data_IF_295315483337
#
_entry.id   IF_295315483337
#
_cell.length_a   1.000
_cell.length_b   1.000
_cell.length_c   1.000
_cell.angle_alpha   90.00
_cell.angle_beta   90.00
_cell.angle_gamma   90.00
#
_symmetry.space_group_name_H-M   'P 1'
#
loop_
_entity.id
_entity.type
_entity.pdbx_description
1 polymer ?
#
# COMPACT_ATOMS: atom_id res chain seq x y z
N UNK A 1 -22.83 2.08 -28.29
CA UNK A 1 -21.76 1.77 -27.36
C UNK A 1 -20.72 1.08 -27.87
N UNK A 2 -19.29 0.95 -27.88
CA UNK A 2 -18.47 -0.28 -27.85
C UNK A 2 -18.26 -0.54 -27.19
N UNK A 3 -18.27 -2.41 -27.26
CA UNK A 3 -18.46 -3.38 -26.30
C UNK A 3 -16.92 -3.43 -26.63
N UNK A 4 -16.45 -3.54 -25.14
CA UNK A 4 -14.60 -4.10 -24.96
C UNK A 4 -14.84 -5.60 -25.17
N UNK A 5 -13.87 -6.40 -25.38
CA UNK A 5 -13.39 -7.00 -26.23
C UNK A 5 -13.49 -8.28 -24.31
N UNK A 6 -12.98 -7.95 -23.22
CA UNK A 6 -13.71 -8.52 -22.14
C UNK A 6 -15.48 -9.06 -21.67
N UNK A 7 -15.60 -8.07 -22.17
CA UNK A 7 -17.50 -8.15 -22.05
C UNK A 7 -18.41 -8.85 -23.07
N UNK A 8 -17.49 -8.86 -24.03
CA UNK A 8 -17.93 -9.83 -25.36
C UNK A 8 -17.58 -10.80 -25.05
N UNK A 9 -16.33 -11.62 -24.35
CA UNK A 9 -16.22 -12.54 -23.44
C UNK A 9 -16.79 -13.14 -22.81
N UNK A 10 -17.18 -12.30 -21.87
CA UNK A 10 -18.25 -12.90 -20.70
C UNK A 10 -19.55 -13.02 -21.00
N UNK A 11 -20.23 -11.90 -22.12
CA UNK A 11 -21.42 -12.40 -22.47
C UNK A 11 -21.54 -13.72 -23.58
N UNK A 12 -20.76 -14.24 -24.15
CA UNK A 12 -20.68 -15.84 -24.81
C UNK A 12 -20.65 -16.56 -23.80
N UNK A 13 -19.26 -16.50 -22.59
CA UNK A 13 -19.48 -17.51 -21.97
C UNK A 13 -21.09 -18.15 -20.94
N UNK A 14 -21.47 -16.61 -21.09
CA UNK A 14 -22.64 -16.71 -20.15
C UNK A 14 -23.78 -17.41 -20.79
N UNK A 15 -23.52 -17.62 -22.11
CA UNK A 15 -24.63 -17.81 -23.65
C UNK A 15 -24.07 -19.58 -23.48
N UNK A 16 -22.75 -19.87 -22.97
CA UNK A 16 -22.66 -21.20 -22.95
C UNK A 16 -22.08 -22.08 -24.43
N UNK A 17 -21.27 -20.57 -24.86
CA UNK A 17 -20.59 -21.11 -26.18
C UNK A 17 -18.68 -21.68 -26.10
N UNK A 18 -18.42 -22.59 -26.67
CA UNK A 18 -17.51 -23.01 -26.36
C UNK A 18 -16.28 -22.02 -26.93
N UNK A 19 -14.90 -22.53 -26.17
CA UNK A 19 -13.46 -21.60 -26.45
C UNK A 19 -13.44 -21.05 -28.05
N UNK A 20 -13.35 -22.09 -29.16
CA UNK A 20 -13.33 -22.62 -30.58
C UNK A 20 -14.46 -21.23 -31.16
N UNK A 21 -15.59 -21.53 -30.45
CA UNK A 21 -16.83 -20.43 -31.18
C UNK A 21 -16.62 -18.97 -30.46
N UNK A 22 -16.71 -19.04 -29.63
CA UNK A 22 -15.61 -17.34 -28.72
C UNK A 22 -14.72 -16.54 -29.78
N UNK A 23 -13.68 -17.29 -29.69
CA UNK A 23 -12.39 -17.07 -30.74
C UNK A 23 -12.41 -16.42 -32.15
N UNK A 24 -13.59 -17.47 -32.99
CA UNK A 24 -14.79 -17.14 -33.54
C UNK A 24 -14.57 -15.85 -33.89
N UNK A 25 -15.82 -15.63 -33.24
CA UNK A 25 -16.34 -13.94 -32.36
C UNK A 25 -15.61 -13.20 -32.63
N UNK A 26 -14.27 -13.61 -31.42
CA UNK A 26 -13.36 -12.64 -31.12
C UNK A 26 -12.33 -12.02 -32.33
N UNK A 27 -11.92 -13.08 -33.12
CA UNK A 27 -11.26 -12.06 -34.24
C UNK A 27 -11.80 -11.89 -35.09
N UNK A 28 -13.20 -11.85 -35.51
CA UNK A 28 -13.84 -11.33 -36.32
C UNK A 28 -14.38 -9.78 -36.35
N UNK A 29 -14.46 -9.59 -34.53
CA UNK A 29 -14.97 -8.41 -33.88
C UNK A 29 -13.38 -7.40 -33.16
N UNK A 30 -12.19 -8.42 -32.90
CA UNK A 30 -11.00 -7.97 -32.15
C UNK A 30 -9.93 -8.30 -33.20
N UNK A 31 -9.53 -8.09 -34.52
CA UNK A 31 -8.72 -8.93 -35.62
C UNK A 31 -7.37 -8.88 -34.98
N UNK A 32 -6.45 -10.17 -35.13
CA UNK A 32 -5.02 -10.23 -34.60
C UNK A 32 -4.20 -8.89 -34.96
N UNK A 33 -3.50 -8.68 -34.06
CA UNK A 33 -2.94 -7.36 -34.42
C UNK A 33 -3.41 -6.20 -33.63
N UNK A 34 -4.63 -6.22 -33.50
CA UNK A 34 -5.02 -5.15 -32.86
C UNK A 34 -5.24 -4.47 -31.81
N UNK A 35 -4.98 -5.04 -30.91
CA UNK A 35 -4.44 -4.85 -29.35
C UNK A 35 -3.40 -5.70 -28.98
N UNK A 36 -2.87 -5.36 -27.74
CA UNK A 36 -1.67 -5.57 -27.05
C UNK A 36 -1.46 -7.31 -27.07
N UNK A 37 -2.58 -8.09 -26.82
CA UNK A 37 -2.68 -9.28 -26.12
C UNK A 37 -3.45 -9.73 -27.08
N UNK A 38 -3.75 -11.14 -27.41
CA UNK A 38 -4.09 -12.58 -28.19
C UNK A 38 -5.71 -12.67 -27.69
N UNK A 39 -6.37 -13.18 -28.40
CA UNK A 39 -8.18 -13.30 -28.23
C UNK A 39 -8.06 -14.55 -27.32
N UNK A 40 -6.57 -15.53 -27.62
CA UNK A 40 -6.72 -16.32 -26.87
C UNK A 40 -6.30 -16.10 -25.82
N UNK A 41 -5.22 -15.56 -25.24
CA UNK A 41 -4.82 -14.47 -23.69
C UNK A 41 -6.03 -14.01 -23.30
N UNK A 42 -6.96 -13.38 -23.82
CA UNK A 42 -7.58 -12.39 -23.41
C UNK A 42 -8.86 -13.32 -22.93
N UNK A 43 -9.48 -14.75 -23.50
CA UNK A 43 -10.57 -15.82 -23.49
C UNK A 43 -10.00 -16.16 -21.94
N UNK A 44 -8.46 -16.99 -22.23
CA UNK A 44 -7.96 -17.67 -21.15
C UNK A 44 -7.97 -17.03 -19.08
N UNK A 45 -7.45 -15.22 -19.53
CA UNK A 45 -7.58 -14.24 -18.22
C UNK A 45 -8.79 -14.08 -17.92
N UNK A 46 -10.01 -13.65 -18.57
CA UNK A 46 -11.05 -13.72 -18.83
C UNK A 46 -12.01 -14.60 -17.51
N UNK A 47 -12.01 -16.36 -18.18
CA UNK A 47 -12.31 -17.16 -17.43
C UNK A 47 -11.44 -17.97 -16.20
N UNK A 48 -9.95 -17.38 -15.93
CA UNK A 48 -9.52 -17.20 -14.65
C UNK A 48 -10.18 -16.10 -13.77
N UNK A 49 -10.51 -15.33 -14.31
CA UNK A 49 -11.36 -14.11 -13.43
C UNK A 49 -12.53 -14.49 -12.86
N UNK A 50 -13.43 -15.37 -13.83
CA UNK A 50 -14.80 -15.20 -13.54
C UNK A 50 -14.35 -16.45 -12.48
N UNK A 51 -13.52 -17.63 -12.99
CA UNK A 51 -13.51 -18.92 -11.84
C UNK A 51 -13.59 -18.25 -9.96
N UNK A 52 -11.84 -17.41 -10.22
CA UNK A 52 -11.80 -16.59 -8.78
C UNK A 52 -12.62 -15.96 -8.54
N UNK A 53 -13.72 -14.87 -9.08
CA UNK A 53 -14.87 -14.66 -8.54
C UNK A 53 -15.65 -15.32 -8.06
N UNK A 54 -16.33 -16.77 -8.78
CA UNK A 54 -16.99 -17.33 -8.04
C UNK A 54 -16.34 -18.49 -6.95
N UNK A 55 -15.39 -18.37 -6.25
CA UNK A 55 -14.89 -18.65 -5.21
C UNK A 55 -14.88 -17.45 -3.97
N UNK A 56 -15.15 -16.14 -4.00
CA UNK A 56 -15.22 -15.40 -3.03
C UNK A 56 -16.42 -15.35 -2.74
N UNK A 57 -16.39 -15.60 -1.34
CA UNK A 57 -17.29 -15.04 0.05
C UNK A 57 -17.82 -13.85 -0.65
N UNK A 58 -18.81 -13.79 -0.46
CA UNK A 58 -19.84 -12.26 -1.31
C UNK A 58 -19.19 -11.46 -0.28
N UNK A 59 -18.41 -10.61 -0.48
CA UNK A 59 -17.62 -9.44 -0.39
C UNK A 59 -18.94 -8.47 -0.36
N UNK A 60 -20.11 -8.02 0.49
CA UNK A 60 -20.49 -7.04 0.22
C UNK A 60 -20.85 -6.20 -0.84
N UNK A 61 -21.09 -6.13 -2.21
CA UNK A 61 -20.57 -4.90 -2.86
C UNK A 61 -20.57 -3.90 -2.57
N UNK A 62 -18.91 -3.26 -2.86
CA UNK A 62 -18.71 -2.09 -2.32
C UNK A 62 -19.47 -1.06 -2.32
N UNK A 63 -20.37 -0.17 -1.88
CA UNK A 63 -21.22 0.67 -1.98
C UNK A 63 -20.48 1.77 -3.39
N UNK A 64 -21.33 2.46 -4.27
CA UNK A 64 -20.80 3.22 -5.27
C UNK A 64 -20.17 4.60 -3.89
N UNK A 65 -19.03 4.36 -3.99
CA UNK A 65 -18.08 5.02 -2.98
C UNK A 65 -18.36 6.89 -3.66
N UNK A 66 -19.24 7.54 -3.38
CA UNK A 66 -18.85 8.72 -4.20
C UNK A 66 -17.69 9.50 -4.49
N UNK A 67 -17.57 9.46 -5.63
CA UNK A 67 -16.19 10.10 -6.06
C UNK A 67 -15.24 10.91 -4.52
N UNK A 68 -14.41 10.52 -4.11
CA UNK A 68 -14.03 11.52 -3.25
C UNK A 68 -13.97 12.47 -3.29
N UNK A 69 -14.41 13.24 -2.03
CA UNK A 69 -14.15 14.28 -2.36
C UNK A 69 -12.85 14.99 -2.42
N UNK A 70 -12.64 15.90 -3.27
CA UNK A 70 -11.43 16.14 -3.69
C UNK A 70 -10.92 16.75 -2.50
N UNK A 71 -9.91 15.56 -2.01
CA UNK A 71 -8.74 15.99 -1.08
C UNK A 71 -8.24 17.22 -0.92
N UNK A 72 -8.66 18.15 -0.03
CA UNK A 72 -8.51 19.52 0.35
C UNK A 72 -7.51 20.11 -0.16
N UNK A 73 -7.60 20.85 -1.40
CA UNK A 73 -5.93 21.73 -1.86
C UNK A 73 -5.03 21.83 -0.77
N UNK A 74 -3.59 20.66 -0.52
CA UNK A 74 -2.61 20.99 0.16
C UNK A 74 -2.70 22.26 1.32
N UNK A 75 -2.67 21.63 2.60
CA UNK A 75 -3.52 22.56 4.24
C UNK A 75 -1.78 23.36 4.59
N UNK A 76 -2.14 24.84 5.04
CA UNK A 76 -1.18 25.37 5.78
C UNK A 76 -1.40 24.86 6.99
N UNK A 77 -0.41 24.84 7.73
CA UNK A 77 0.14 24.25 9.30
C UNK A 77 -0.82 24.04 10.24
N UNK A 78 -1.32 25.48 10.38
CA UNK A 78 -2.42 25.93 11.11
C UNK A 78 -3.84 24.85 10.99
N UNK A 79 -3.73 25.14 9.57
CA UNK A 79 -5.35 24.16 9.80
C UNK A 79 -4.87 22.69 9.56
N UNK A 80 -3.67 22.14 9.62
CA UNK A 80 -3.56 20.45 9.33
C UNK A 80 -4.04 20.40 11.12
N UNK A 81 -3.11 21.14 11.71
CA UNK A 81 -3.00 21.02 13.32
C UNK A 81 -4.28 21.01 13.86
N UNK A 82 -5.19 21.77 13.53
CA UNK A 82 -6.57 22.09 13.93
C UNK A 82 -7.68 20.62 13.35
N UNK A 83 -7.42 20.27 12.19
CA UNK A 83 -7.94 18.80 11.57
C UNK A 83 -7.39 17.77 12.43
N UNK A 84 -6.34 17.64 12.35
CA UNK A 84 -5.39 16.61 13.71
C UNK A 84 -5.89 16.50 15.03
N UNK A 85 -6.04 17.90 16.10
CA UNK A 85 -6.73 17.89 17.17
C UNK A 85 -8.26 17.71 17.87
N UNK A 86 -8.59 18.11 15.83
CA UNK A 86 -10.04 17.12 16.05
C UNK A 86 -10.67 15.98 15.50
N UNK A 87 -9.36 15.13 15.27
CA UNK A 87 -9.29 13.87 14.53
C UNK A 87 -10.25 12.65 15.82
N UNK A 88 -11.22 12.27 15.30
CA UNK A 88 -11.81 11.11 16.37
C UNK A 88 -10.85 9.85 16.01
N UNK A 89 -9.62 9.67 16.11
CA UNK A 89 -8.96 8.44 15.55
C UNK A 89 -9.68 6.82 15.86
N UNK A 90 -10.37 6.85 17.03
CA UNK A 90 -10.76 5.41 17.69
C UNK A 90 -11.84 4.78 16.88
N UNK A 91 -12.67 4.82 16.33
CA UNK A 91 -13.95 4.55 15.60
C UNK A 91 -13.12 3.65 14.27
N UNK A 92 -11.54 4.38 13.27
CA UNK A 92 -11.23 4.19 12.66
C UNK A 92 -10.38 2.98 12.82
N UNK A 93 -9.78 3.51 13.54
CA UNK A 93 -8.66 2.35 14.31
C UNK A 93 -9.27 1.26 14.59
N UNK A 94 -10.44 1.13 15.46
CA UNK A 94 -11.39 -0.12 15.89
C UNK A 94 -11.93 -1.02 14.10
N UNK A 95 -12.23 -0.04 13.21
CA UNK A 95 -12.74 -0.63 12.36
C UNK A 95 -11.65 -1.36 11.49
N UNK A 96 -10.09 -0.66 11.41
CA UNK A 96 -8.73 -1.33 10.90
C UNK A 96 -8.40 -2.53 11.69
N UNK A 97 -8.81 -2.86 13.07
CA UNK A 97 -8.34 -3.90 14.10
C UNK A 97 -9.00 -4.61 13.57
N UNK A 98 -10.83 -4.63 13.47
CA UNK A 98 -11.64 -5.78 13.49
C UNK A 98 -11.75 -6.10 11.64
N UNK A 99 -11.58 -5.49 10.54
CA UNK A 99 -11.53 -5.70 9.56
C UNK A 99 -10.12 -6.31 8.69
N UNK A 100 -9.33 -5.70 9.05
CA UNK A 100 -7.59 -6.15 8.68
C UNK A 100 -6.93 -6.84 9.28
N UNK A 101 -7.04 -6.87 10.79
CA UNK A 101 -6.13 -7.31 11.42
C UNK A 101 -6.79 -8.71 12.54
N UNK A 102 -7.62 -8.91 12.18
CA UNK A 102 -8.08 -9.87 13.65
C UNK A 102 -7.65 -11.33 13.24
N UNK A 103 -7.31 -12.00 14.04
CA UNK A 103 -7.38 -13.38 13.91
C UNK A 103 -5.90 -13.60 13.16
N UNK A 104 -5.32 -12.69 12.71
CA UNK A 104 -3.72 -12.95 11.57
C UNK A 104 -2.67 -13.17 12.89
N UNK A 105 -1.84 -14.41 12.13
CA UNK A 105 -0.38 -14.66 13.04
C UNK A 105 0.82 -13.49 12.16
N UNK A 106 1.38 -13.59 12.77
CA UNK A 106 2.46 -12.51 12.44
C UNK A 106 2.77 -12.75 10.70
N UNK A 107 2.84 -14.35 10.12
CA UNK A 107 3.20 -14.55 9.10
C UNK A 107 2.26 -13.55 8.07
N UNK A 108 0.84 -13.89 8.53
CA UNK A 108 -0.13 -13.50 7.86
C UNK A 108 -0.04 -11.77 7.61
N UNK A 109 0.18 -11.43 8.66
CA UNK A 109 0.12 -9.90 8.96
C UNK A 109 0.96 -9.41 7.85
N UNK A 110 2.56 -10.33 7.60
CA UNK A 110 3.82 -9.61 7.05
C UNK A 110 3.37 -9.75 5.26
N UNK A 111 2.46 -10.87 5.07
CA UNK A 111 1.67 -11.26 3.66
C UNK A 111 0.95 -10.23 3.44
N UNK A 112 0.18 -9.57 4.22
CA UNK A 112 -0.74 -8.92 3.99
C UNK A 112 -0.49 -6.92 3.89
N UNK A 113 0.80 -6.89 4.20
CA UNK A 113 1.53 -5.41 4.47
C UNK A 113 1.53 -4.84 2.68
N UNK A 114 1.60 -5.23 2.29
CA UNK A 114 1.73 -5.19 0.71
C UNK A 114 0.60 -5.48 -0.29
N UNK A 115 0.09 -4.55 -0.81
CA UNK A 115 -1.43 -4.98 -1.66
C UNK A 115 -0.50 -5.24 -3.23
N UNK A 116 -1.34 -4.88 -3.94
CA UNK A 116 -1.27 -5.15 -5.57
C UNK A 116 -0.21 -2.97 -5.89
N UNK A 117 -1.10 -2.34 -5.00
CA UNK A 117 -1.21 -0.68 -5.71
C UNK A 117 0.84 -0.73 -5.22
N UNK A 118 1.24 -1.07 -4.09
CA UNK A 118 2.81 -1.27 -4.11
C UNK A 118 3.51 -2.04 -4.75
N UNK A 119 3.26 -2.65 -5.45
CA UNK A 119 3.86 -3.28 -6.63
C UNK A 119 4.01 -2.73 -7.92
N UNK A 120 2.70 -1.92 -7.89
CA UNK A 120 2.54 -1.12 -9.67
C UNK A 120 3.99 -0.34 -9.61
N UNK A 121 4.75 0.13 -8.90
CA UNK A 121 5.99 1.14 -8.43
C UNK A 121 7.52 0.31 -9.64
N UNK A 122 7.06 -1.04 -9.07
CA UNK A 122 8.26 -2.13 -9.66
C UNK A 122 7.69 -2.82 -11.09
N UNK A 123 7.22 -1.81 -11.96
CA UNK A 123 7.27 -2.59 -13.54
C UNK A 123 8.71 -3.11 -13.66
N UNK A 124 8.26 -4.40 -14.31
CA UNK A 124 9.46 -5.01 -14.73
C UNK A 124 9.99 -6.07 -13.94
N UNK A 125 10.11 -6.01 -12.48
CA UNK A 125 10.21 -6.64 -11.46
C UNK A 125 9.49 -7.99 -11.01
N UNK A 126 9.99 -8.95 -10.44
CA UNK A 126 8.62 -9.53 -9.26
C UNK A 126 8.88 -9.15 -8.35
N UNK A 127 7.92 -8.42 -7.82
CA UNK A 127 7.87 -7.43 -6.56
C UNK A 127 7.14 -8.50 -5.04
N UNK A 128 6.10 -9.06 -5.95
CA UNK A 128 5.63 -9.96 -5.01
C UNK A 128 6.68 -11.30 -4.49
N UNK A 129 7.12 -11.57 -5.04
CA UNK A 129 8.24 -12.89 -4.87
C UNK A 129 9.49 -12.13 -3.86
N UNK A 130 9.81 -11.01 -4.56
CA UNK A 130 10.84 -10.41 -3.76
C UNK A 130 10.60 -10.03 -2.60
N UNK A 131 9.46 -9.53 -2.12
CA UNK A 131 8.92 -9.44 -1.04
C UNK A 131 8.47 -10.55 0.07
N UNK A 132 8.26 -11.53 -0.99
CA UNK A 132 7.89 -13.10 0.24
C UNK A 132 9.17 -13.07 0.49
N UNK A 133 10.53 -12.95 -0.32
CA UNK A 133 11.52 -13.56 0.22
C UNK A 133 12.81 -12.75 0.79
N UNK A 134 12.30 -11.28 1.32
CA UNK A 134 12.77 -11.15 2.40
C UNK A 134 12.90 -12.12 3.94
N UNK A 135 13.81 -11.73 4.35
CA UNK A 135 14.38 -12.66 4.86
C UNK A 135 13.10 -12.48 6.54
N UNK A 136 12.70 -11.39 6.80
CA UNK A 136 11.96 -11.39 7.56
C UNK A 136 10.46 -12.09 7.35
N UNK A 137 10.14 -12.53 6.11
CA UNK A 137 9.10 -13.30 5.75
C UNK A 137 8.88 -14.42 6.60
N UNK A 138 10.15 -15.00 6.40
CA UNK A 138 10.66 -16.19 7.16
C UNK A 138 10.84 -16.00 8.53
N UNK A 139 11.05 -15.36 9.68
CA UNK A 139 10.97 -14.99 10.52
C UNK A 139 10.22 -14.06 11.16
N UNK A 140 8.94 -14.01 10.76
CA UNK A 140 7.58 -13.36 11.19
C UNK A 140 7.48 -12.96 12.77
N UNK A 141 7.74 -14.37 13.15
CA UNK A 141 7.64 -14.72 14.68
C UNK A 141 8.66 -13.79 15.31
N UNK A 142 10.06 -13.91 15.01
CA UNK A 142 11.08 -13.45 15.63
C UNK A 142 10.70 -11.45 15.37
N UNK A 143 10.56 -11.12 13.83
CA UNK A 143 10.40 -9.30 14.11
C UNK A 143 8.99 -9.22 15.21
N UNK A 144 7.93 -10.05 15.85
CA UNK A 144 6.68 -10.03 16.35
C UNK A 144 7.71 -9.48 18.34
N UNK A 145 8.36 -10.82 18.05
CA UNK A 145 8.92 -10.38 19.36
C UNK A 145 9.84 -9.25 19.35
N UNK A 146 10.99 -9.31 18.85
CA UNK A 146 11.89 -7.80 19.12
C UNK A 146 10.77 -6.66 18.49
N UNK A 147 10.31 -6.64 18.04
CA UNK A 147 9.23 -5.79 18.25
C UNK A 147 8.56 -4.97 19.63
N UNK A 148 8.43 -6.12 20.12
CA UNK A 148 7.91 -6.04 21.73
C UNK A 148 8.80 -6.00 22.26
N UNK A 149 9.72 -6.62 22.18
CA UNK A 149 10.99 -6.15 23.29
C UNK A 149 11.89 -4.39 23.44
N UNK A 150 11.48 -3.94 22.22
CA UNK A 150 11.81 -2.36 21.93
C UNK A 150 11.27 -1.57 23.29
N UNK A 151 12.20 -1.13 23.87
CA UNK A 151 12.20 0.01 24.97
C UNK A 151 12.19 1.83 25.10
N UNK A 152 12.42 1.78 23.70
CA UNK A 152 12.36 3.51 23.74
C UNK A 152 12.10 3.94 22.04
N UNK A 153 11.89 5.23 22.15
CA UNK A 153 12.04 5.64 20.75
C UNK A 153 13.10 5.81 20.12
N UNK A 154 14.47 5.54 20.72
CA UNK A 154 15.55 5.58 19.91
C UNK A 154 15.94 4.20 19.17
N UNK A 155 15.57 3.07 19.93
CA UNK A 155 15.89 1.44 19.53
C UNK A 155 14.96 1.67 18.43
N UNK A 156 13.38 1.69 18.69
CA UNK A 156 12.34 1.84 18.18
C UNK A 156 13.16 2.23 16.31
N UNK A 157 13.51 3.58 16.20
CA UNK A 157 14.32 4.37 15.00
C UNK A 157 15.14 3.02 14.02
N UNK A 158 15.71 2.85 15.51
CA UNK A 158 17.32 2.07 14.76
C UNK A 158 16.78 0.81 14.25
N UNK A 159 15.59 0.17 14.69
CA UNK A 159 15.14 -0.90 14.49
C UNK A 159 14.45 -1.01 13.02
N UNK A 160 13.87 -0.18 12.78
CA UNK A 160 12.85 0.50 12.13
C UNK A 160 14.05 0.68 10.65
N UNK A 161 14.63 0.95 10.51
CA UNK A 161 15.77 1.44 10.27
C UNK A 161 16.41 0.26 9.28
N UNK A 162 17.01 -0.50 10.08
CA UNK A 162 17.63 -2.48 9.79
C UNK A 162 16.45 -3.04 9.46
N UNK A 163 15.46 -2.95 9.39
CA UNK A 163 14.16 -3.22 8.73
C UNK A 163 14.49 -3.04 7.23
N UNK A 164 14.52 -1.62 7.13
CA UNK A 164 14.17 -0.87 6.38
C UNK A 164 15.44 -1.12 4.91
N UNK A 165 16.26 -1.44 5.46
CA UNK A 165 18.14 -1.64 4.99
C UNK A 165 17.87 -2.76 4.84
N UNK A 166 17.36 -4.07 5.43
CA UNK A 166 17.22 -5.22 5.45
C UNK A 166 16.30 -5.78 3.85
N UNK A 167 15.47 -4.66 3.66
CA UNK A 167 14.82 -5.35 2.35
C UNK A 167 15.02 -4.33 1.61
N UNK A 168 15.70 -3.40 1.55
CA UNK A 168 16.52 -3.02 0.07
C UNK A 168 17.70 -4.33 -0.37
N UNK A 169 18.79 -4.43 0.81
CA UNK A 169 19.25 -5.27 0.24
C UNK A 169 18.87 -6.88 0.07
N UNK A 170 17.57 -7.59 0.40
CA UNK A 170 17.52 -8.33 0.07
C UNK A 170 16.41 -8.39 -1.30
N UNK A 171 15.83 -7.09 -1.83
CA UNK A 171 15.25 -6.67 -2.74
C UNK A 171 15.99 -6.89 -4.21
N UNK A 172 17.61 -7.00 -4.03
CA UNK A 172 18.62 -6.87 -5.14
C UNK A 172 19.03 -5.97 -5.87
N UNK A 173 19.94 -5.37 -5.94
CA UNK A 173 20.37 -4.04 -6.72
C UNK A 173 19.62 -3.98 -8.72
N UNK A 174 19.18 -5.58 -9.04
CA UNK A 174 19.16 -5.36 -10.40
C UNK A 174 17.24 -5.80 -10.47
N UNK A 175 16.51 -5.83 -11.71
CA UNK A 175 15.55 -6.47 -11.87
C UNK A 175 16.18 -7.42 -12.47
N UNK A 176 14.69 -8.18 -13.05
CA UNK A 176 15.14 -9.90 -13.75
C UNK A 176 15.54 -9.84 -15.33
N UNK A 177 15.44 -8.30 -15.64
CA UNK A 177 16.04 -8.00 -16.79
C UNK A 177 17.50 -7.49 -16.95
N UNK A 178 18.19 -7.33 -15.63
CA UNK A 178 19.48 -6.45 -15.65
C UNK A 178 19.12 -5.17 -15.39
N UNK A 179 18.10 -4.37 -15.44
CA UNK A 179 17.99 -3.11 -15.05
C UNK A 179 18.73 -2.82 -13.55
N UNK A 180 18.66 -1.52 -12.99
CA UNK A 180 19.08 -1.23 -11.80
C UNK A 180 17.58 -1.27 -10.91
N UNK A 181 17.47 -2.00 -9.95
CA UNK A 181 16.15 -2.35 -9.09
C UNK A 181 15.57 -0.59 -8.87
N UNK A 182 14.39 -0.41 -8.32
CA UNK A 182 13.53 0.63 -8.32
C UNK A 182 13.54 0.93 -6.82
N UNK A 183 13.41 -0.09 -5.84
CA UNK A 183 13.97 -0.30 -4.42
C UNK A 183 14.56 0.21 -4.25
N UNK A 184 14.55 1.38 -3.17
CA UNK A 184 15.18 2.23 -2.20
C UNK A 184 14.57 2.49 -1.07
N UNK A 185 15.78 3.24 0.06
CA UNK A 185 15.43 3.75 1.35
C UNK A 185 13.75 3.71 1.78
N UNK A 186 13.23 4.46 1.09
CA UNK A 186 12.24 5.46 1.21
C UNK A 186 11.09 4.38 0.67
N UNK A 187 11.45 3.93 -0.59
CA UNK A 187 9.91 2.73 -0.59
C UNK A 187 10.34 1.51 0.88
N UNK A 188 11.52 1.58 1.07
CA UNK A 188 11.63 0.06 1.47
C UNK A 188 10.97 0.80 3.12
N UNK A 189 11.12 1.59 3.27
CA UNK A 189 10.28 2.42 5.05
C UNK A 189 8.95 2.22 4.73
N UNK A 190 8.32 2.78 3.82
CA UNK A 190 6.85 2.26 3.40
C UNK A 190 6.52 1.72 4.05
N UNK A 191 7.03 0.63 3.22
CA UNK A 191 6.97 -0.85 3.27
C UNK A 191 6.91 -1.62 4.62
N UNK A 192 8.30 -1.29 5.39
CA UNK A 192 8.01 -1.74 6.58
C UNK A 192 7.76 -1.29 7.80
N UNK A 193 7.13 0.28 7.68
CA UNK A 193 6.35 0.99 8.77
C UNK A 193 5.05 0.36 8.54
N UNK A 194 4.68 0.36 7.33
CA UNK A 194 3.09 -0.56 7.03
C UNK A 194 3.13 -1.64 7.55
N UNK A 195 3.85 -2.46 7.71
CA UNK A 195 4.52 -4.02 8.54
C UNK A 195 4.26 -3.58 9.91
N UNK A 196 4.97 -2.79 10.58
CA UNK A 196 4.90 -2.39 11.72
C UNK A 196 3.81 -2.11 12.63
N UNK A 197 3.11 -1.02 11.51
CA UNK A 197 2.13 -0.19 12.19
C UNK A 197 0.58 -1.67 12.26
N UNK A 198 1.20 -2.30 11.50
CA UNK A 198 0.12 -3.82 11.22
C UNK A 198 0.22 -4.81 12.88
N UNK A 199 1.62 -5.05 13.12
CA UNK A 199 1.89 -5.64 14.21
C UNK A 199 1.60 -4.57 15.53
N UNK A 200 1.69 -3.48 15.41
CA UNK A 200 1.31 -2.68 16.73
C UNK A 200 -0.30 -2.38 16.93
N UNK A 201 -0.71 -2.64 15.70
CA UNK A 201 -2.58 -2.27 15.92
C UNK A 201 -3.05 -3.74 16.14
N UNK A 202 -2.49 -4.83 15.98
CA UNK A 202 -2.69 -6.34 16.02
C UNK A 202 -2.94 -7.06 17.32
N UNK A 203 -3.60 -7.76 17.56
CA UNK A 203 -3.35 -8.76 19.15
C UNK A 203 -2.30 -8.94 19.47
N UNK A 204 -1.13 -8.86 18.49
CA UNK A 204 0.26 -9.87 18.48
C UNK A 204 0.83 -8.22 19.27
N UNK A 205 0.59 -6.70 19.20
CA UNK A 205 1.32 -5.66 19.72
C UNK A 205 1.05 -5.46 21.36
N UNK A 206 1.83 -5.79 22.04
CA UNK A 206 1.50 -6.00 23.44
C UNK A 206 2.08 -4.98 24.03
N UNK A 207 3.07 -4.24 23.57
CA UNK A 207 4.06 -3.06 24.38
C UNK A 207 2.93 -1.86 23.42
N UNK A 208 2.34 -1.13 24.39
CA UNK A 208 1.44 -0.08 23.98
C UNK A 208 2.01 1.66 23.48
N UNK A 209 3.54 1.80 24.03
CA UNK A 209 4.34 2.52 23.69
C UNK A 209 4.59 2.61 21.97
N UNK A 210 4.69 1.36 21.29
CA UNK A 210 4.67 1.80 19.95
C UNK A 210 4.35 2.42 19.27
N UNK A 211 3.01 2.82 19.74
CA UNK A 211 1.96 3.43 19.10
C UNK A 211 2.17 5.23 18.98
N UNK A 212 3.25 5.48 19.86
CA UNK A 212 3.41 6.59 20.49
C UNK A 212 5.13 6.81 18.77
N UNK A 213 5.55 5.75 18.89
CA UNK A 213 7.08 5.70 18.23
C UNK A 213 6.80 5.44 16.68
N UNK A 214 5.43 4.99 16.50
CA UNK A 214 5.10 4.26 14.83
C UNK A 214 5.79 5.49 13.83
N UNK A 215 6.66 5.15 12.94
CA UNK A 215 7.32 6.10 11.64
C UNK A 215 5.42 6.03 10.86
N UNK A 216 4.58 6.95 10.15
CA UNK A 216 3.93 7.37 8.84
C UNK A 216 4.39 6.51 7.65
N UNK A 217 4.41 5.89 7.13
CA UNK A 217 4.20 5.27 5.62
C UNK A 217 4.07 6.25 4.51
N UNK A 218 5.29 6.59 3.96
CA UNK A 218 4.72 7.53 3.01
C UNK A 218 4.56 7.40 1.87
N UNK A 219 3.01 7.97 1.33
CA UNK A 219 2.36 7.94 0.28
C UNK A 219 1.87 9.07 -0.46
N UNK A 220 0.98 9.22 -1.47
CA UNK A 220 0.22 9.72 -2.28
C UNK A 220 -0.41 10.46 -1.42
N UNK A 221 -1.39 9.88 -0.46
CA UNK A 221 -2.23 10.54 1.16
C UNK A 221 -1.43 11.12 1.75
N UNK A 222 -0.56 10.59 2.35
CA UNK A 222 0.40 10.79 3.85
C UNK A 222 1.26 11.98 2.94
N UNK A 223 1.58 12.56 1.77
CA UNK A 223 2.28 13.64 1.26
C UNK A 223 1.50 14.79 1.05
N UNK A 224 0.20 14.39 0.28
CA UNK A 224 -0.12 15.55 -0.46
C UNK A 224 -0.54 16.85 0.81
N UNK A 225 -1.49 16.41 1.79
CA UNK A 225 -1.60 17.52 3.31
C UNK A 225 -0.38 18.20 2.99
N UNK A 226 0.59 17.37 3.17
CA UNK A 226 2.49 18.09 3.73
C UNK A 226 2.84 19.17 2.55
N UNK A 227 2.16 19.08 1.62
CA UNK A 227 2.72 19.84 0.44
C UNK A 227 2.69 21.40 -0.09
N UNK A 228 1.63 22.00 0.86
CA UNK A 228 2.45 23.49 1.06
C UNK A 228 3.38 23.61 2.62
N UNK A 229 3.52 22.93 3.57
CA UNK A 229 4.06 23.13 4.74
C UNK A 229 5.88 22.38 4.75
N UNK A 230 6.10 21.11 3.22
CA UNK A 230 7.48 20.56 2.88
C UNK A 230 8.12 22.08 2.87
N UNK A 231 9.22 22.29 3.40
CA UNK A 231 10.50 23.32 2.42
C UNK A 231 11.52 22.89 1.77
N UNK A 232 11.75 20.98 1.62
CA UNK A 232 12.99 20.77 1.13
C UNK A 232 12.67 20.27 0.01
N UNK A 233 13.85 19.93 -0.77
CA UNK A 233 14.24 19.68 -2.24
C UNK A 233 13.66 18.70 -2.42
N UNK A 234 13.57 17.67 -3.18
CA UNK A 234 12.20 18.41 -4.34
C UNK A 234 10.94 19.22 -3.42
N UNK A 235 10.09 20.41 -3.81
CA UNK A 235 8.89 20.34 -3.70
C UNK A 235 8.47 19.22 -3.84
N UNK A 236 7.27 18.88 -2.76
CA UNK A 236 6.61 17.51 -3.06
C UNK A 236 5.14 17.68 -4.27
N UNK A 237 5.27 16.99 -5.16
CA UNK A 237 4.32 17.51 -6.38
C UNK A 237 2.85 17.64 -6.02
N UNK A 238 2.07 17.47 -7.24
CA UNK A 238 0.41 17.45 -7.03
C UNK A 238 0.08 15.96 -7.31
N UNK A 239 0.91 15.25 -7.59
CA UNK A 239 0.65 13.68 -7.38
C UNK A 239 1.82 13.26 -6.93
N UNK A 240 1.95 13.06 -5.78
CA UNK A 240 3.40 12.32 -4.82
C UNK A 240 3.13 11.00 -5.24
N UNK A 241 4.40 9.94 -5.79
CA UNK A 241 4.44 8.74 -5.72
C UNK A 241 4.99 8.35 -4.62
N UNK A 242 4.62 6.87 -4.42
CA UNK A 242 5.24 6.41 -3.32
C UNK A 242 6.84 6.26 -3.40
N UNK A 243 7.71 6.63 -5.01
CA UNK A 243 9.03 7.29 -4.66
C UNK A 243 9.19 8.30 -4.53
N UNK A 244 8.63 8.82 -4.15
CA UNK A 244 9.08 10.94 -3.91
C UNK A 244 10.15 10.81 -2.99
N UNK A 245 10.28 9.70 -1.40
CA UNK A 245 11.02 10.02 -0.36
C UNK A 245 12.43 9.03 -1.37
N UNK A 246 13.49 9.82 -1.95
CA UNK A 246 14.56 9.01 -2.89
C UNK A 246 15.80 8.96 -1.66
N UNK A 247 15.54 9.30 -0.48
CA UNK A 247 16.78 8.94 0.72
C UNK A 247 16.77 8.95 2.07
N UNK A 248 17.54 8.55 2.94
CA UNK A 248 17.52 8.38 4.03
C UNK A 248 17.29 10.11 5.15
N UNK A 249 17.49 11.26 4.42
CA UNK A 249 17.89 12.24 4.61
C UNK A 249 16.67 12.82 4.38
N UNK A 250 15.89 12.70 3.28
CA UNK A 250 14.71 13.32 3.33
C UNK A 250 13.42 12.63 4.17
N UNK A 251 13.70 11.62 4.33
CA UNK A 251 12.52 10.55 5.47
C UNK A 251 13.17 11.12 6.47
N UNK A 252 14.42 11.42 7.28
CA UNK A 252 13.87 12.14 8.42
C UNK A 252 13.31 13.22 8.50
N UNK A 253 13.91 14.12 7.87
CA UNK A 253 13.23 15.69 7.36
C UNK A 253 11.84 15.23 7.50
N UNK A 254 11.06 14.74 7.05
CA UNK A 254 9.51 14.46 6.63
C UNK A 254 9.20 13.88 7.54
N UNK A 255 9.66 13.08 8.61
CA UNK A 255 9.66 12.33 9.98
C UNK A 255 9.66 13.53 11.25
N UNK A 256 10.46 14.12 10.79
CA UNK A 256 10.70 15.31 11.53
C UNK A 256 9.47 16.74 11.64
N UNK A 257 9.54 16.83 10.81
CA UNK A 257 8.05 17.17 9.81
C UNK A 257 7.07 17.37 10.58
N UNK A 258 6.72 16.02 10.15
CA UNK A 258 5.35 15.39 11.19
C UNK A 258 5.19 15.14 12.20
N UNK A 259 6.48 15.02 13.27
CA UNK A 259 6.44 14.77 14.41
C UNK A 259 6.03 16.34 15.09
N UNK A 260 6.41 17.05 14.27
CA UNK A 260 6.16 19.03 15.16
C UNK A 260 4.75 18.77 14.91
N UNK A 261 4.68 18.54 13.65
CA UNK A 261 2.74 19.10 13.51
C UNK A 261 2.08 18.12 14.29
N UNK A 262 2.32 16.83 14.53
CA UNK A 262 1.61 15.80 15.75
C UNK A 262 1.78 16.06 17.09
N UNK A 263 2.99 16.84 17.61
CA UNK A 263 3.25 17.27 18.66
C UNK A 263 2.25 18.05 19.40
N UNK A 264 2.28 19.29 18.08
CA UNK A 264 1.69 20.41 18.44
C UNK A 264 -0.11 19.83 18.54
N UNK A 265 -0.42 19.24 17.66
CA UNK A 265 -1.59 18.41 17.48
C UNK A 265 -2.21 17.79 19.03
N UNK A 266 -1.35 17.47 19.83
CA UNK A 266 -1.24 16.57 21.06
C UNK A 266 -1.91 15.11 20.32
N UNK A 267 -1.08 14.57 19.42
CA UNK A 267 -1.40 13.04 18.90
C UNK A 267 -0.05 12.88 18.29
N UNK A 268 -0.20 10.98 18.45
CA UNK A 268 0.44 9.73 18.17
C UNK A 268 0.81 10.41 16.62
N UNK A 269 2.18 10.68 15.92
CA UNK A 269 2.53 10.81 14.99
C UNK A 269 1.85 9.53 13.55
N UNK A 270 1.32 8.61 14.28
CA UNK A 270 0.86 7.61 13.09
C UNK A 270 -0.78 8.01 13.08
N UNK A 271 -1.46 9.04 13.84
CA UNK A 271 -3.01 8.78 13.75
C UNK A 271 -2.74 9.95 12.45
N UNK A 272 -1.86 10.81 12.34
CA UNK A 272 -1.42 11.55 10.59
C UNK A 272 -1.86 10.49 9.44
N UNK A 273 -1.42 9.58 9.91
CA UNK A 273 -1.96 8.48 8.37
C UNK A 273 -3.28 8.24 8.42
N UNK A 274 -3.89 7.84 9.52
CA UNK A 274 -5.23 7.13 9.56
C UNK A 274 -6.12 8.19 9.14
N UNK A 275 -5.61 9.55 9.55
CA UNK A 275 -6.32 10.86 9.22
C UNK A 275 -6.04 10.99 7.59
N UNK A 276 -5.17 10.79 7.51
CA UNK A 276 -4.54 10.90 5.67
C UNK A 276 -5.78 10.40 4.44
N UNK A 277 -5.83 9.12 5.62
CA UNK A 277 -6.38 7.84 4.56
C UNK A 277 -8.22 7.87 4.76
N UNK A 278 -8.40 8.71 5.88
CA UNK A 278 -9.75 8.51 6.14
C UNK A 278 -10.27 10.29 4.92
N UNK A 279 -9.39 10.92 4.91
CA UNK A 279 -10.17 11.92 4.49
C UNK A 279 -9.84 12.01 2.81
N UNK A 280 -9.58 10.92 2.30
CA UNK A 280 -9.42 10.51 0.70
C UNK A 280 -10.10 9.47 0.64
N UNK A 281 -11.28 8.89 1.13
CA UNK A 281 -11.94 7.75 1.06
C UNK A 281 -13.50 8.02 1.27
#
# INVERSE_FOLDING_TARGET
MKHSRRGTITDLLREGKSDPEILGVLDKKFPPGSLATSNKAALAGTKWDLEKSGTRVVREKSMHIPKPAQLANSLHRDELVAKLRSFESNPIVERYRARDLAGKSPKELLAFTVDNTIYRAFHHETPSLRYAQWRWHARAEQLSKELNAISSQMAFDRFALELGESLVADWGEKTDRGEPSKMNIGVAMKITNLALKHFTFSSLGRNPSLIEWLHVPWDSFTLLPLRKIWVGQPSIPNTPSQGFVKNLAMYQQLHALISDITQEAGIARIYYEFWAWDTAH
#
